data_IF_951423660535
#
_entry.id   IF_951423660535
#
_cell.length_a   1.000
_cell.length_b   1.000
_cell.length_c   1.000
_cell.angle_alpha   90.00
_cell.angle_beta   90.00
_cell.angle_gamma   90.00
#
_symmetry.space_group_name_H-M   'P 1'
#
loop_
_entity.id
_entity.type
_entity.pdbx_description
1 polymer ?
#
# COMPACT_ATOMS: atom_id res chain seq x y z
N UNK A 1 -5.86 -6.05 -17.69
CA UNK A 1 -4.94 -4.97 -17.66
C UNK A 1 -3.77 -5.16 -16.75
N UNK A 2 -3.69 -4.58 -15.84
CA UNK A 2 -2.85 -4.61 -14.58
C UNK A 2 -1.73 -6.16 -14.93
N UNK A 3 -2.15 -7.59 -14.87
CA UNK A 3 -0.91 -8.83 -14.87
C UNK A 3 -0.99 -8.47 -16.16
N UNK A 4 -0.73 -8.03 -17.27
CA UNK A 4 -0.26 -8.05 -18.39
C UNK A 4 0.70 -6.85 -18.52
N UNK A 5 0.68 -6.19 -17.74
CA UNK A 5 1.59 -4.67 -17.68
C UNK A 5 3.10 -5.63 -16.44
N UNK A 6 2.39 -6.72 -15.58
CA UNK A 6 3.36 -6.87 -14.86
C UNK A 6 3.76 -8.22 -14.79
N UNK A 7 2.78 -9.41 -15.86
CA UNK A 7 3.65 -10.52 -15.65
C UNK A 7 4.89 -10.79 -16.37
N UNK A 8 5.68 -10.33 -16.23
CA UNK A 8 7.10 -10.44 -16.89
C UNK A 8 7.94 -10.56 -15.74
N UNK A 9 7.54 -9.29 -14.76
CA UNK A 9 8.38 -9.22 -13.38
C UNK A 9 7.98 -10.17 -12.71
N UNK A 10 6.67 -10.72 -12.26
CA UNK A 10 6.37 -11.54 -11.55
C UNK A 10 6.12 -12.75 -11.72
N UNK A 11 6.96 -13.25 -13.12
CA UNK A 11 6.82 -14.70 -13.62
C UNK A 11 8.28 -14.73 -14.22
N UNK A 12 9.66 -13.83 -14.38
CA UNK A 12 10.78 -13.75 -14.49
C UNK A 12 11.79 -12.98 -13.89
N UNK A 13 11.12 -12.29 -12.87
CA UNK A 13 11.75 -11.74 -11.55
C UNK A 13 12.52 -12.51 -10.21
N UNK A 14 13.31 -11.76 -10.08
CA UNK A 14 13.25 -11.71 -8.29
C UNK A 14 12.87 -11.73 -7.06
N UNK A 15 12.56 -13.25 -6.79
CA UNK A 15 11.81 -13.07 -5.65
C UNK A 15 12.45 -13.19 -4.34
N UNK A 16 12.14 -11.79 -3.98
CA UNK A 16 12.78 -11.44 -2.21
C UNK A 16 11.71 -11.19 -1.39
N UNK A 17 11.90 -12.30 0.08
CA UNK A 17 11.19 -12.24 0.79
C UNK A 17 12.02 -11.08 2.14
N UNK A 18 10.56 -10.44 2.40
CA UNK A 18 10.87 -9.44 3.87
C UNK A 18 10.46 -9.94 4.87
N UNK A 19 9.74 -9.37 5.68
CA UNK A 19 8.89 -10.08 7.13
C UNK A 19 8.17 -11.07 6.78
N UNK A 20 7.97 -12.21 7.68
CA UNK A 20 6.94 -13.15 7.46
C UNK A 20 6.18 -13.71 9.00
N UNK A 21 5.14 -13.95 8.65
CA UNK A 21 4.02 -13.58 9.54
C UNK A 21 4.89 -15.38 10.40
N UNK A 22 4.49 -14.49 11.99
CA UNK A 22 5.19 -14.93 13.14
C UNK A 22 6.61 -15.16 13.67
N UNK A 23 7.07 -14.07 12.40
CA UNK A 23 8.96 -13.97 12.79
C UNK A 23 8.49 -12.40 13.41
N UNK A 24 8.52 -12.54 15.27
CA UNK A 24 8.07 -11.71 15.87
C UNK A 24 9.02 -11.97 17.38
N UNK A 25 10.21 -11.37 17.62
CA UNK A 25 10.78 -11.56 19.07
C UNK A 25 9.70 -11.34 20.22
N UNK A 26 9.60 -12.01 21.47
CA UNK A 26 9.08 -12.35 22.54
C UNK A 26 9.16 -10.62 22.91
N UNK A 27 9.92 -9.67 22.97
CA UNK A 27 10.17 -8.44 23.60
C UNK A 27 9.62 -6.85 23.24
N UNK A 28 8.86 -7.49 21.99
CA UNK A 28 7.77 -6.76 22.12
C UNK A 28 6.66 -6.51 21.88
N UNK A 29 5.53 -6.47 23.12
CA UNK A 29 4.84 -6.45 23.49
C UNK A 29 4.18 -5.51 23.04
N UNK A 30 5.00 -4.45 22.95
CA UNK A 30 4.32 -3.03 22.27
C UNK A 30 4.01 -2.85 21.04
N UNK A 31 4.29 -3.71 20.10
CA UNK A 31 4.23 -3.59 18.61
C UNK A 31 3.62 -4.70 18.35
N UNK A 32 2.32 -4.96 18.37
CA UNK A 32 1.03 -6.26 18.00
C UNK A 32 1.09 -6.56 16.60
N UNK A 33 1.47 -5.53 15.63
CA UNK A 33 2.14 -5.94 14.39
C UNK A 33 3.53 -6.63 13.83
N UNK A 34 3.68 -7.00 14.60
CA UNK A 34 5.03 -7.92 14.63
C UNK A 34 4.53 -9.65 14.91
N UNK A 35 4.91 -10.25 13.51
CA UNK A 35 4.25 -11.68 13.23
C UNK A 35 3.01 -11.79 12.89
N UNK A 36 2.02 -10.32 12.33
CA UNK A 36 0.94 -9.92 11.80
C UNK A 36 0.93 -9.64 10.41
N UNK A 37 1.86 -9.38 10.09
CA UNK A 37 2.49 -8.85 8.55
C UNK A 37 3.25 -9.57 8.15
N UNK A 38 3.26 -9.70 6.64
CA UNK A 38 4.07 -10.33 5.70
C UNK A 38 4.29 -9.77 4.44
N UNK A 39 5.18 -9.43 3.78
CA UNK A 39 6.15 -8.51 2.56
C UNK A 39 7.44 -9.22 1.49
N UNK A 40 6.78 -9.12 0.53
CA UNK A 40 8.11 -9.54 -0.33
C UNK A 40 7.76 -8.67 -0.82
N UNK A 41 9.11 -8.57 -2.27
CA UNK A 41 9.03 -7.84 -3.28
C UNK A 41 9.80 -8.54 -4.19
N UNK A 42 9.45 -8.63 -5.81
CA UNK A 42 9.29 -9.76 -6.92
C UNK A 42 10.30 -8.34 -7.62
N UNK A 43 11.64 -7.87 -8.39
CA UNK A 43 12.16 -7.34 -8.79
C UNK A 43 12.79 -8.37 -10.05
N UNK A 44 12.30 -7.21 -11.31
CA UNK A 44 12.81 -7.86 -12.85
C UNK A 44 14.73 -8.03 -12.73
N UNK A 45 15.05 -8.65 -13.61
CA UNK A 45 16.50 -9.10 -13.64
C UNK A 45 17.81 -7.80 -13.76
N UNK A 46 17.02 -6.90 -14.83
CA UNK A 46 17.49 -5.53 -15.00
C UNK A 46 17.53 -4.44 -13.81
N UNK A 47 16.89 -4.30 -12.59
CA UNK A 47 16.18 -3.86 -11.39
C UNK A 47 15.62 -2.83 -11.82
N UNK A 48 14.69 -2.60 -12.94
CA UNK A 48 14.35 -1.17 -13.55
C UNK A 48 13.01 -0.96 -12.56
N UNK A 49 12.17 -2.65 -12.88
CA UNK A 49 10.78 -2.51 -12.28
C UNK A 49 10.62 -3.63 -10.96
N UNK A 50 9.94 -3.28 -9.98
CA UNK A 50 9.46 -4.49 -9.10
C UNK A 50 8.02 -4.14 -8.43
N UNK A 51 7.54 -5.35 -8.03
CA UNK A 51 6.31 -5.53 -7.49
C UNK A 51 6.15 -5.81 -6.06
N UNK A 52 6.35 -5.39 -5.61
CA UNK A 52 6.06 -5.52 -3.87
C UNK A 52 4.46 -5.80 -3.37
N UNK A 53 4.55 -6.46 -2.46
CA UNK A 53 3.21 -7.25 -1.55
C UNK A 53 3.33 -6.76 -0.06
N UNK A 54 2.12 -6.10 0.86
CA UNK A 54 2.55 -6.35 2.05
C UNK A 54 0.80 -7.12 2.55
N UNK A 55 0.57 -7.95 3.15
CA UNK A 55 -0.08 -8.62 3.92
C UNK A 55 -0.52 -8.22 5.33
N UNK A 56 -1.24 -8.71 5.67
CA UNK A 56 -2.21 -8.61 6.83
C UNK A 56 -3.02 -9.70 7.04
N UNK A 57 -2.71 -10.31 8.94
CA UNK A 57 -3.50 -11.56 9.16
C UNK A 57 -4.76 -10.78 9.82
N UNK A 58 -4.59 -10.07 10.68
CA UNK A 58 -6.10 -9.08 11.31
C UNK A 58 -5.42 -8.16 11.73
N UNK A 59 -7.33 -7.27 11.55
CA UNK A 59 -6.61 -6.04 12.45
C UNK A 59 -6.55 -5.90 13.98
N UNK A 60 -5.96 -5.62 14.35
CA UNK A 60 -5.58 -5.03 15.71
C UNK A 60 -5.86 -3.90 16.06
N UNK A 61 -6.64 -3.75 17.50
CA UNK A 61 -6.74 -2.17 17.95
C UNK A 61 -5.64 -1.60 17.87
N UNK A 62 -5.13 -0.02 17.41
CA UNK A 62 -4.64 1.13 18.25
C UNK A 62 -3.27 0.35 17.28
N UNK A 63 -3.14 -0.30 15.65
CA UNK A 63 -2.31 -0.30 15.31
C UNK A 63 -0.92 0.96 14.84
N UNK A 64 0.17 0.73 14.89
CA UNK A 64 1.32 1.72 14.42
C UNK A 64 0.93 1.85 12.78
N UNK A 65 1.29 2.78 12.49
CA UNK A 65 1.84 3.04 10.85
C UNK A 65 1.94 1.66 10.35
N UNK A 66 1.76 1.07 9.07
CA UNK A 66 2.63 0.21 8.65
C UNK A 66 3.95 1.28 7.50
N UNK A 67 4.90 0.43 7.61
CA UNK A 67 5.84 0.52 6.72
C UNK A 67 5.88 -0.77 5.75
N UNK A 68 6.40 -0.61 4.43
CA UNK A 68 7.15 -1.32 3.67
C UNK A 68 8.44 -1.06 3.01
N UNK A 69 9.43 -2.29 3.04
CA UNK A 69 10.61 -1.91 2.75
C UNK A 69 10.56 -2.77 1.59
N UNK A 70 11.12 -2.35 0.76
CA UNK A 70 11.49 -2.80 -0.64
C UNK A 70 12.49 -3.85 -0.17
N UNK A 71 12.81 -4.52 -1.39
CA UNK A 71 14.68 -5.39 -1.53
C UNK A 71 14.55 -5.78 -2.88
N UNK A 72 16.18 -5.95 -2.77
CA UNK A 72 16.47 -6.33 -4.56
C UNK A 72 16.80 -4.69 -5.42
N UNK A 73 16.42 -3.65 -5.14
CA UNK A 73 16.72 -2.59 -5.93
C UNK A 73 17.94 -2.07 -6.04
N UNK A 74 18.19 -1.55 -6.92
CA UNK A 74 19.39 -0.39 -7.16
C UNK A 74 19.26 0.48 -6.23
N UNK A 75 20.70 0.18 -5.17
CA UNK A 75 20.50 1.62 -4.12
C UNK A 75 20.63 2.93 -4.47
N UNK A 76 21.39 3.13 -5.62
CA UNK A 76 21.73 4.46 -5.97
C UNK A 76 20.73 5.16 -7.40
N UNK A 77 19.79 4.37 -7.83
CA UNK A 77 18.49 4.33 -8.58
C UNK A 77 17.34 5.33 -8.38
N UNK A 78 16.93 6.36 -8.26
CA UNK A 78 15.41 6.50 -8.24
C UNK A 78 14.65 6.04 -8.69
N UNK A 79 13.45 5.59 -7.58
CA UNK A 79 12.50 4.99 -8.50
C UNK A 79 11.08 5.72 -8.03
N UNK A 80 9.83 5.78 -8.84
CA UNK A 80 8.82 6.12 -8.57
C UNK A 80 7.79 4.27 -7.57
N UNK A 81 7.52 4.94 -6.70
CA UNK A 81 6.79 3.98 -5.57
C UNK A 81 5.34 4.29 -5.65
N UNK A 82 4.44 3.33 -5.86
CA UNK A 82 2.97 3.70 -6.40
C UNK A 82 2.41 2.74 -6.10
N UNK A 83 0.93 2.63 -5.02
CA UNK A 83 0.04 1.37 -5.03
C UNK A 83 -0.90 1.42 -6.07
N UNK A 84 -1.47 0.05 -6.31
CA UNK A 84 -2.36 -0.14 -6.82
C UNK A 84 -3.50 0.82 -6.40
N UNK A 85 -4.55 1.84 -7.06
CA UNK A 85 -5.49 2.37 -6.52
C UNK A 85 -6.71 1.54 -6.19
N UNK A 86 -7.68 1.48 -5.44
CA UNK A 86 -8.64 0.39 -4.56
C UNK A 86 -9.84 1.28 -4.55
N UNK A 87 -11.16 0.70 -4.73
CA UNK A 87 -12.22 1.44 -4.47
C UNK A 87 -12.59 0.10 -3.66
N UNK A 88 -13.19 1.22 -2.08
CA UNK A 88 -14.15 0.40 -1.38
C UNK A 88 -15.66 0.23 -1.02
N UNK A 89 -16.33 -0.17 -1.10
CA UNK A 89 -17.96 0.07 -0.98
C UNK A 89 -18.29 0.62 0.17
N UNK A 90 -19.37 1.79 -0.43
CA UNK A 90 -19.94 2.58 0.90
C UNK A 90 -20.46 1.57 2.26
N UNK A 91 -20.71 0.17 1.98
CA UNK A 91 -21.35 -0.52 2.73
C UNK A 91 -20.53 -0.96 4.03
N UNK A 92 -19.09 -0.78 3.69
CA UNK A 92 -18.11 -1.15 4.59
C UNK A 92 -18.07 -0.56 5.60
N UNK A 93 -18.36 0.30 5.39
CA UNK A 93 -18.10 1.36 6.76
C UNK A 93 -18.75 1.86 7.62
N UNK A 94 -20.47 0.61 7.36
CA UNK A 94 -21.37 0.76 7.97
C UNK A 94 -22.61 1.83 8.44
N UNK A 95 -22.85 2.38 9.55
CA UNK A 95 -23.49 3.55 10.27
C UNK A 95 -22.07 4.87 10.28
N UNK A 96 -20.47 5.01 10.00
CA UNK A 96 -20.12 5.70 10.03
C UNK A 96 -20.39 6.71 8.43
N UNK A 97 -20.92 6.22 7.61
CA UNK A 97 -21.41 6.78 6.62
C UNK A 97 -22.56 8.31 6.79
N UNK A 98 -23.12 7.86 7.80
CA UNK A 98 -24.11 9.28 8.01
C UNK A 98 -23.11 10.08 8.97
N UNK A 99 -22.08 9.72 9.10
CA UNK A 99 -21.58 11.34 10.30
C UNK A 99 -20.56 12.13 9.06
N UNK A 100 -20.94 11.41 7.63
CA UNK A 100 -20.61 12.35 6.87
C UNK A 100 -21.60 13.15 5.94
N UNK A 101 -22.77 12.10 5.93
CA UNK A 101 -23.92 12.00 4.89
C UNK A 101 -24.90 13.06 5.41
N UNK A 102 -25.47 14.39 4.30
CA UNK A 102 -26.20 15.21 4.78
C UNK A 102 -27.55 14.50 5.36
N UNK A 103 -27.66 13.08 4.90
CA UNK A 103 -29.24 12.71 5.14
C UNK A 103 -29.12 11.10 6.03
N UNK A 104 -29.46 10.89 6.74
CA UNK A 104 -29.09 9.58 7.68
C UNK A 104 -29.51 8.51 6.55
N UNK A 105 -28.75 7.62 6.01
CA UNK A 105 -29.19 6.75 5.50
C UNK A 105 -29.44 5.32 6.51
N UNK A 106 -30.80 4.69 6.27
CA UNK A 106 -30.46 3.24 7.21
C UNK A 106 -30.02 2.20 6.73
N UNK A 107 -28.76 1.29 7.35
CA UNK A 107 -27.82 0.62 6.55
C UNK A 107 -28.45 -0.73 6.35
N UNK A 108 -29.62 -1.17 6.25
CA UNK A 108 -30.10 -2.23 5.68
C UNK A 108 -31.09 -1.71 4.64
N UNK A 109 -31.26 -0.11 3.73
CA UNK A 109 -32.00 0.61 2.86
C UNK A 109 -31.63 -0.07 1.89
N UNK A 110 -32.76 -0.32 1.02
CA UNK A 110 -32.94 -0.33 -0.53
C UNK A 110 -31.95 0.92 -1.05
N UNK A 111 -32.15 2.27 -0.30
CA UNK A 111 -31.58 3.24 -1.24
C UNK A 111 -29.72 3.50 -0.73
N UNK A 112 -29.44 2.65 0.32
CA UNK A 112 -28.00 2.22 0.32
C UNK A 112 -27.56 1.77 -0.74
N UNK A 113 -28.18 0.10 -0.66
CA UNK A 113 -28.01 -0.62 -1.65
C UNK A 113 -28.02 -0.13 -3.10
N UNK A 114 -28.63 0.88 -3.37
CA UNK A 114 -28.81 1.38 -5.02
C UNK A 114 -27.55 2.38 -4.88
N UNK A 115 -27.28 3.11 -3.67
CA UNK A 115 -26.22 3.93 -3.38
C UNK A 115 -24.85 3.26 -3.65
N UNK A 116 -24.34 2.26 -2.86
CA UNK A 116 -23.21 1.42 -3.15
C UNK A 116 -23.21 0.43 -4.40
N UNK A 117 -24.07 0.57 -5.29
CA UNK A 117 -24.02 0.22 -6.91
C UNK A 117 -23.39 0.98 -7.37
N UNK A 118 -23.41 2.43 -7.23
CA UNK A 118 -23.34 3.73 -8.05
C UNK A 118 -21.49 4.50 -7.86
N UNK A 119 -21.68 4.38 -6.57
CA UNK A 119 -20.64 5.14 -5.35
C UNK A 119 -19.72 4.19 -4.90
N UNK A 120 -18.63 4.47 -5.15
CA UNK A 120 -17.12 3.54 -4.65
C UNK A 120 -16.86 4.63 -4.12
N UNK A 121 -15.97 4.50 -2.76
CA UNK A 121 -15.03 5.14 -2.07
C UNK A 121 -13.56 4.83 -2.49
N UNK A 122 -12.98 6.26 -2.96
CA UNK A 122 -11.26 5.55 -2.85
C UNK A 122 -10.45 5.19 -1.81
N UNK A 123 -9.80 4.77 -2.00
CA UNK A 123 -8.87 3.85 -1.39
C UNK A 123 -7.49 4.92 -0.85
N UNK A 124 -6.64 4.66 -0.05
CA UNK A 124 -5.30 5.20 0.09
C UNK A 124 -4.63 5.05 -0.97
N UNK A 125 -3.72 6.37 -1.68
CA UNK A 125 -3.15 6.65 -2.68
C UNK A 125 -1.50 6.53 -2.36
N UNK A 126 -0.50 5.58 -2.21
CA UNK A 126 0.64 6.02 -2.34
C UNK A 126 1.55 6.73 -3.19
N UNK A 127 2.47 7.64 -3.23
CA UNK A 127 2.67 8.20 -4.33
C UNK A 127 3.92 9.14 -3.85
N UNK A 128 5.47 8.31 -4.14
CA UNK A 128 6.60 8.70 -3.77
C UNK A 128 7.66 8.68 -4.68
N UNK A 129 8.72 9.16 -4.41
CA UNK A 129 9.66 9.07 -5.60
C UNK A 129 11.07 9.41 -4.43
N UNK A 130 11.73 8.11 -4.48
CA UNK A 130 12.95 8.01 -3.64
C UNK A 130 14.00 7.22 -4.36
N UNK A 131 15.18 7.24 -3.52
CA UNK A 131 16.61 5.85 -4.10
C UNK A 131 16.31 5.10 -3.47
N UNK A 132 16.53 3.65 -4.22
CA UNK A 132 16.71 2.59 -3.86
C UNK A 132 17.17 2.17 -2.38
N UNK A 133 17.65 2.89 -2.13
CA UNK A 133 18.41 2.38 -0.54
C UNK A 133 17.49 2.80 0.59
N UNK A 134 16.55 3.99 0.16
CA UNK A 134 15.85 4.72 0.87
C UNK A 134 14.41 3.59 1.14
N UNK A 135 14.32 2.94 0.41
CA UNK A 135 13.24 2.31 -0.38
C UNK A 135 13.32 0.60 0.81
N UNK A 136 15.04 0.55 1.03
CA UNK A 136 14.89 -0.30 1.47
C UNK A 136 15.32 -0.69 3.01
N UNK A 137 15.52 0.26 3.39
CA UNK A 137 16.39 0.34 4.71
C UNK A 137 15.30 1.03 5.27
N UNK A 138 14.91 2.47 5.23
CA UNK A 138 14.03 3.15 6.01
C UNK A 138 12.74 2.45 5.47
N UNK A 139 12.42 2.16 4.33
CA UNK A 139 11.59 1.92 4.22
C UNK A 139 10.09 2.72 3.72
N UNK A 140 9.09 2.29 3.14
CA UNK A 140 7.69 3.76 2.95
C UNK A 140 6.97 3.65 4.13
N UNK A 141 6.95 4.63 4.93
CA UNK A 141 5.45 4.55 6.04
C UNK A 141 3.99 5.13 5.02
N UNK A 142 3.62 3.99 5.06
CA UNK A 142 2.38 3.91 4.42
C UNK A 142 1.23 4.66 5.09
N UNK A 143 0.28 5.34 4.12
CA UNK A 143 -1.14 5.89 4.54
C UNK A 143 -1.93 5.85 5.22
N UNK A 144 -2.24 3.47 4.68
CA UNK A 144 -3.02 3.19 5.28
C UNK A 144 -2.89 2.57 7.09
N UNK A 145 -3.07 3.49 8.27
CA UNK A 145 -2.71 3.59 9.29
C UNK A 145 -3.00 2.33 10.15
N UNK A 146 -3.95 1.73 9.52
CA UNK A 146 -4.85 0.65 10.91
C UNK A 146 -6.47 0.11 9.98
N UNK A 147 -6.65 -0.42 10.12
CA UNK A 147 -8.19 -1.32 10.04
C UNK A 147 -9.73 -0.25 10.30
N UNK A 148 -9.02 1.20 10.92
CA UNK A 148 -10.21 1.66 10.96
C UNK A 148 -10.65 3.03 9.93
N UNK A 149 -12.13 3.27 9.77
CA UNK A 149 -12.34 3.98 9.08
C UNK A 149 -11.37 5.43 8.87
N UNK A 150 -10.97 6.12 7.96
CA UNK A 150 -10.76 7.19 7.97
C UNK A 150 -11.81 8.29 7.48
N UNK A 151 -11.84 9.57 8.07
CA UNK A 151 -13.15 10.51 7.88
C UNK A 151 -12.39 11.67 6.49
N UNK A 152 -11.38 11.35 6.15
CA UNK A 152 -10.60 12.26 5.24
C UNK A 152 -11.45 11.90 3.37
N UNK A 153 -10.82 12.35 2.38
CA UNK A 153 -10.90 11.83 1.52
C UNK A 153 -10.39 10.65 1.07
N UNK A 154 -9.28 10.72 2.00
CA UNK A 154 -8.56 9.23 1.37
C UNK A 154 -8.84 7.97 2.31
N UNK A 155 -9.82 6.93 2.45
CA UNK A 155 -10.01 5.80 3.22
C UNK A 155 -8.78 4.98 3.61
N UNK A 156 -8.50 5.04 5.04
CA UNK A 156 -7.23 4.08 5.42
C UNK A 156 -8.10 3.27 6.24
N UNK A 157 -8.18 1.94 5.20
CA UNK A 157 -8.58 0.50 5.55
C UNK A 157 -7.97 -0.73 5.33
N UNK A 158 -7.56 -1.36 6.20
CA UNK A 158 -7.20 -2.53 5.70
C UNK A 158 -7.53 -3.51 6.61
N UNK A 159 -8.31 -4.37 5.93
CA UNK A 159 -9.16 -5.67 6.73
C UNK A 159 -8.43 -6.72 7.19
N UNK A 160 -8.96 -7.80 7.82
CA UNK A 160 -8.72 -9.06 8.23
C UNK A 160 -8.15 -10.05 6.66
N UNK A 161 -6.79 -10.19 6.66
CA UNK A 161 -6.23 -11.47 5.37
C UNK A 161 -6.36 -10.36 4.16
N UNK A 162 -6.30 -9.09 4.41
CA UNK A 162 -6.17 -7.96 3.26
C UNK A 162 -4.50 -7.67 2.51
N UNK A 163 -4.54 -7.61 1.66
CA UNK A 163 -3.23 -7.03 0.86
C UNK A 163 -3.14 -5.79 0.33
N UNK A 164 -1.77 -5.49 -0.11
CA UNK A 164 -1.52 -4.30 -0.56
C UNK A 164 -0.81 -4.26 -1.69
N UNK A 165 -0.98 -4.45 -2.93
CA UNK A 165 0.07 -4.02 -4.01
C UNK A 165 0.96 -2.62 -4.18
N UNK A 166 2.22 -2.61 -4.04
CA UNK A 166 3.03 -1.43 -4.48
C UNK A 166 3.81 -2.06 -5.97
N UNK A 167 4.28 -0.66 -6.66
CA UNK A 167 4.83 -0.89 -7.81
C UNK A 167 6.16 0.04 -7.79
N UNK A 168 6.98 -0.50 -8.31
CA UNK A 168 8.37 0.32 -8.38
C UNK A 168 8.62 0.66 -9.62
N UNK A 169 8.99 1.88 -10.52
CA UNK A 169 9.62 1.80 -11.69
C UNK A 169 10.74 2.82 -11.77
N UNK A 170 12.09 2.48 -11.92
CA UNK A 170 13.07 3.44 -12.02
C UNK A 170 13.29 4.46 -13.26
N UNK A 171 13.19 5.55 -12.31
CA UNK A 171 13.24 6.92 -13.60
C UNK A 171 14.12 6.97 -13.63
N UNK A 172 14.17 7.29 -14.92
CA UNK A 172 14.98 7.30 -16.39
C UNK A 172 15.70 8.84 -15.45
N UNK A 173 16.93 8.82 -15.41
CA UNK A 173 17.36 10.11 -14.99
C UNK A 173 17.22 11.42 -16.05
N UNK A 174 17.06 12.56 -15.42
CA UNK A 174 16.89 13.63 -16.75
C UNK A 174 18.14 13.94 -16.43
N UNK A 175 19.14 13.40 -17.60
CA UNK A 175 20.81 14.23 -17.41
C UNK A 175 20.62 15.30 -17.02
N UNK A 176 21.36 16.08 -15.98
CA UNK A 176 21.28 17.33 -15.48
C UNK A 176 21.78 17.86 -16.59
N UNK A 177 20.93 19.32 -17.32
CA UNK A 177 21.44 20.03 -17.92
C UNK A 177 21.78 21.12 -17.23
N UNK A 178 22.87 21.17 -16.67
CA UNK A 178 23.54 22.20 -16.29
C UNK A 178 24.21 23.12 -17.01
N UNK A 179 22.96 23.84 -17.22
CA UNK A 179 23.51 25.25 -18.17
C UNK A 179 24.06 26.11 -17.03
N UNK A 180 25.24 26.09 -16.84
CA UNK A 180 26.19 27.29 -16.47
C UNK A 180 25.68 28.63 -16.56
N UNK A 181 24.59 29.50 -15.94
CA UNK A 181 24.91 30.49 -16.64
C UNK A 181 26.35 31.48 -16.33
N UNK A 182 26.81 32.03 -16.81
CA UNK A 182 27.86 33.06 -16.90
C UNK A 182 27.18 34.50 -16.91
#
# INVERSE_FOLDING_TARGET
ALYKQWREVLQKGRFYRGRTFGEGSHESALSQSVGNQMEWTCVSEDQTRAVGMLMQKLVVPNTQYHSYHAKGLKPDARYHFYNRSLKYNIKDFGDLVNTVSPVHIRQDSLALDLIARFKKMDGEIEDCHAAGDMLMYHGVKLKQAFGGTGYNNEVRYFQDFAARMYFMEEEKGHADSGEAEK
#
